data_IF_688543151966
#
_entry.id   IF_688543151966
#
_cell.length_a   1.000
_cell.length_b   1.000
_cell.length_c   1.000
_cell.angle_alpha   90.00
_cell.angle_beta   90.00
_cell.angle_gamma   90.00
#
_symmetry.space_group_name_H-M   'P 1'
#
loop_
_entity.id
_entity.type
_entity.pdbx_description
1 polymer ?
#
# COMPACT_ATOMS: atom_id res chain seq x y z
N UNK A 1 -88.92 -36.88 -135.85
CA UNK A 1 -87.67 -37.49 -135.68
C UNK A 1 -86.45 -36.89 -135.40
N UNK A 2 -86.37 -35.70 -135.11
CA UNK A 2 -85.00 -35.10 -134.51
C UNK A 2 -84.95 -35.21 -132.76
N UNK A 3 -86.02 -35.32 -131.89
CA UNK A 3 -86.05 -35.47 -130.49
C UNK A 3 -85.65 -36.47 -130.35
N UNK A 4 -85.61 -37.72 -130.85
CA UNK A 4 -85.07 -39.25 -130.40
C UNK A 4 -83.64 -39.87 -130.92
N UNK A 5 -82.71 -38.60 -131.50
CA UNK A 5 -81.66 -38.48 -132.03
C UNK A 5 -80.98 -38.03 -130.17
N UNK A 6 -81.37 -37.02 -129.79
CA UNK A 6 -80.82 -36.17 -129.13
C UNK A 6 -80.29 -36.74 -127.77
N UNK A 7 -81.21 -37.75 -126.94
CA UNK A 7 -81.09 -38.43 -126.18
C UNK A 7 -79.98 -39.21 -126.17
N UNK A 8 -79.50 -39.98 -127.30
CA UNK A 8 -78.48 -40.69 -127.19
C UNK A 8 -76.91 -40.54 -127.69
N UNK A 9 -77.30 -38.84 -128.17
CA UNK A 9 -75.76 -38.28 -127.67
C UNK A 9 -75.50 -37.96 -126.43
N UNK A 10 -76.32 -37.58 -125.85
CA UNK A 10 -76.40 -36.70 -124.31
C UNK A 10 -76.07 -37.80 -123.44
N UNK A 11 -76.34 -39.12 -123.27
CA UNK A 11 -76.02 -39.92 -121.97
C UNK A 11 -74.49 -40.70 -122.76
N UNK A 12 -74.02 -40.70 -123.54
CA UNK A 12 -72.81 -41.18 -123.93
C UNK A 12 -71.87 -40.20 -123.33
N UNK A 13 -71.63 -38.81 -123.51
CA UNK A 13 -71.24 -37.68 -123.39
C UNK A 13 -71.09 -37.76 -121.43
N UNK A 14 -72.12 -37.92 -121.03
CA UNK A 14 -72.50 -38.44 -119.32
C UNK A 14 -71.36 -39.07 -118.97
N UNK A 15 -71.78 -40.49 -120.07
CA UNK A 15 -70.95 -41.96 -119.16
C UNK A 15 -69.16 -41.27 -119.40
N UNK A 16 -68.84 -40.68 -120.22
CA UNK A 16 -67.09 -40.73 -121.01
C UNK A 16 -67.15 -39.57 -119.86
N UNK A 17 -67.90 -38.33 -119.03
CA UNK A 17 -67.20 -38.03 -118.54
C UNK A 17 -67.13 -37.93 -117.04
N UNK A 18 -67.80 -39.20 -116.51
CA UNK A 18 -68.15 -39.93 -115.44
C UNK A 18 -66.45 -40.88 -115.66
N UNK A 19 -66.87 -41.59 -116.28
CA UNK A 19 -65.37 -42.42 -116.91
C UNK A 19 -63.87 -41.75 -116.61
N UNK A 20 -63.58 -40.24 -117.46
CA UNK A 20 -62.93 -39.65 -117.37
C UNK A 20 -62.57 -39.08 -115.99
N UNK A 21 -63.24 -38.68 -115.21
CA UNK A 21 -63.19 -38.24 -113.95
C UNK A 21 -62.71 -39.68 -112.85
N UNK A 22 -63.08 -40.68 -113.26
CA UNK A 22 -62.52 -42.29 -112.51
C UNK A 22 -61.47 -42.59 -112.76
N UNK A 23 -61.06 -42.39 -113.98
CA UNK A 23 -59.87 -42.53 -114.40
C UNK A 23 -58.76 -42.09 -113.69
N UNK A 24 -58.81 -40.27 -113.37
CA UNK A 24 -58.04 -39.66 -112.51
C UNK A 24 -57.78 -40.10 -110.75
N UNK A 25 -58.79 -41.05 -110.51
CA UNK A 25 -58.95 -41.13 -108.87
C UNK A 25 -58.53 -42.64 -108.91
N UNK A 26 -58.65 -43.74 -109.76
CA UNK A 26 -58.41 -44.93 -109.71
C UNK A 26 -56.74 -45.49 -109.77
N UNK A 27 -56.64 -46.33 -108.63
CA UNK A 27 -55.41 -47.14 -108.26
C UNK A 27 -54.80 -48.11 -108.69
N UNK A 28 -53.56 -48.44 -109.24
CA UNK A 28 -53.37 -49.67 -110.00
C UNK A 28 -53.69 -50.97 -109.60
N UNK A 29 -54.25 -50.95 -108.11
CA UNK A 29 -54.73 -52.38 -107.50
C UNK A 29 -56.38 -52.91 -108.55
N UNK A 30 -56.64 -51.55 -109.31
CA UNK A 30 -58.32 -52.01 -109.73
C UNK A 30 -58.10 -51.59 -111.08
N UNK A 31 -57.43 -51.46 -111.73
CA UNK A 31 -57.72 -51.23 -113.70
C UNK A 31 -57.82 -52.61 -114.24
N UNK A 32 -57.40 -53.38 -113.86
CA UNK A 32 -57.78 -54.69 -114.64
C UNK A 32 -59.49 -54.72 -114.74
N UNK A 33 -60.14 -54.54 -113.75
CA UNK A 33 -61.56 -55.02 -113.62
C UNK A 33 -62.12 -53.68 -113.64
N UNK A 34 -61.62 -52.12 -113.86
CA UNK A 34 -61.88 -50.95 -114.85
C UNK A 34 -62.19 -50.98 -116.19
N UNK A 35 -60.87 -51.48 -116.65
CA UNK A 35 -60.31 -51.97 -117.99
C UNK A 35 -61.69 -53.60 -118.73
N UNK A 36 -61.83 -53.90 -117.74
CA UNK A 36 -63.05 -54.74 -118.38
C UNK A 36 -63.73 -54.05 -118.35
N UNK A 37 -64.53 -53.23 -117.31
CA UNK A 37 -65.61 -52.39 -117.42
C UNK A 37 -65.59 -51.81 -118.89
N UNK A 38 -64.73 -51.17 -119.03
CA UNK A 38 -64.38 -50.36 -120.12
C UNK A 38 -64.40 -51.35 -121.34
N UNK A 39 -64.27 -52.28 -121.84
CA UNK A 39 -63.80 -52.94 -123.00
C UNK A 39 -65.27 -53.47 -123.11
N UNK A 40 -66.10 -53.84 -121.86
CA UNK A 40 -67.29 -54.61 -121.79
C UNK A 40 -68.51 -53.32 -122.48
N UNK A 41 -68.41 -52.28 -122.16
CA UNK A 41 -69.01 -50.88 -122.11
C UNK A 41 -68.66 -50.86 -123.77
N UNK A 42 -67.57 -51.08 -123.88
CA UNK A 42 -67.14 -50.26 -125.89
C UNK A 42 -67.89 -51.51 -126.61
N UNK A 43 -67.83 -52.67 -126.46
CA UNK A 43 -68.49 -53.59 -126.77
C UNK A 43 -70.30 -53.48 -126.51
N UNK A 44 -70.92 -53.40 -126.16
CA UNK A 44 -72.06 -52.81 -125.84
C UNK A 44 -72.65 -52.10 -126.49
N UNK A 45 -71.76 -50.65 -126.60
CA UNK A 45 -72.06 -49.53 -127.38
C UNK A 45 -71.91 -49.45 -129.02
N UNK A 46 -71.04 -51.08 -128.92
CA UNK A 46 -70.85 -50.92 -130.74
C UNK A 46 -71.41 -52.16 -130.98
N UNK A 47 -72.62 -52.88 -130.18
CA UNK A 47 -73.65 -54.13 -130.49
C UNK A 47 -74.99 -52.92 -130.55
N UNK A 48 -74.77 -51.77 -129.84
CA UNK A 48 -76.35 -50.91 -129.49
C UNK A 48 -76.21 -50.24 -130.85
N UNK A 49 -74.86 -49.92 -131.33
CA UNK A 49 -74.96 -49.27 -132.47
C UNK A 49 -75.33 -49.92 -133.54
N UNK A 50 -75.07 -50.82 -133.46
CA UNK A 50 -75.42 -52.25 -134.90
C UNK A 50 -77.13 -52.17 -134.89
N UNK A 51 -77.47 -52.57 -133.82
CA UNK A 51 -79.14 -52.82 -133.42
C UNK A 51 -79.78 -51.62 -133.88
N UNK A 52 -79.04 -50.22 -133.66
CA UNK A 52 -79.66 -49.03 -134.11
C UNK A 52 -80.02 -48.73 -135.55
N UNK A 53 -78.68 -49.24 -136.11
CA UNK A 53 -78.35 -49.81 -137.61
C UNK A 53 -79.71 -50.32 -138.29
N UNK A 54 -79.59 -51.51 -137.84
CA UNK A 54 -80.50 -52.58 -138.35
C UNK A 54 -82.09 -52.21 -138.57
N UNK A 55 -82.66 -51.72 -137.28
CA UNK A 55 -83.91 -51.55 -137.43
C UNK A 55 -83.50 -49.67 -138.18
N UNK A 56 -82.87 -48.92 -138.26
CA UNK A 56 -83.09 -48.15 -138.84
C UNK A 56 -82.99 -48.38 -140.76
N UNK A 57 -82.44 -49.29 -140.96
CA UNK A 57 -82.23 -50.18 -142.18
C UNK A 57 -83.96 -50.93 -142.44
N UNK A 58 -84.52 -50.88 -141.72
CA UNK A 58 -85.61 -51.79 -141.46
C UNK A 58 -85.45 -53.77 -142.03
N UNK A 59 -83.99 -53.74 -140.99
CA UNK A 59 -84.02 -55.43 -141.22
C UNK A 59 -83.87 -55.71 -139.44
N UNK A 60 -85.37 -56.52 -139.25
CA UNK A 60 -86.04 -56.63 -138.08
C UNK A 60 -85.07 -57.49 -137.59
N UNK A 61 -84.91 -58.59 -138.58
CA UNK A 61 -84.37 -59.92 -138.46
C UNK A 61 -83.09 -59.76 -137.61
N UNK A 62 -82.32 -59.01 -138.14
CA UNK A 62 -80.51 -58.88 -137.58
C UNK A 62 -80.80 -58.10 -136.79
N UNK A 63 -82.17 -56.54 -136.47
CA UNK A 63 -81.51 -56.02 -135.28
C UNK A 63 -82.14 -57.26 -134.18
N UNK A 64 -83.50 -58.20 -134.06
CA UNK A 64 -83.61 -59.23 -132.94
C UNK A 64 -82.64 -59.65 -132.63
N UNK A 65 -81.65 -60.52 -133.68
CA UNK A 65 -80.42 -61.37 -133.57
C UNK A 65 -79.43 -60.50 -132.13
N UNK A 66 -78.98 -59.31 -133.01
CA UNK A 66 -78.42 -58.53 -132.40
C UNK A 66 -78.93 -57.88 -130.71
N UNK A 67 -80.01 -57.64 -130.75
CA UNK A 67 -80.44 -57.22 -129.47
C UNK A 67 -80.46 -58.28 -128.25
N UNK A 68 -80.70 -59.68 -128.75
CA UNK A 68 -80.64 -60.86 -127.92
C UNK A 68 -79.12 -61.15 -127.40
N UNK A 69 -77.91 -60.68 -128.53
CA UNK A 69 -76.83 -60.83 -127.96
C UNK A 69 -76.87 -59.58 -126.89
N UNK A 70 -77.15 -58.28 -127.31
CA UNK A 70 -76.78 -57.15 -126.64
C UNK A 70 -77.42 -57.54 -124.96
N UNK A 71 -78.13 -58.23 -124.84
CA UNK A 71 -79.09 -58.48 -123.52
C UNK A 71 -77.57 -58.95 -122.89
N UNK A 72 -77.30 -60.18 -123.26
CA UNK A 72 -75.72 -61.07 -122.42
C UNK A 72 -74.37 -60.06 -122.26
N UNK A 73 -74.28 -59.06 -123.35
CA UNK A 73 -73.54 -58.13 -123.28
C UNK A 73 -73.67 -57.03 -122.18
N UNK A 74 -74.96 -56.46 -121.41
CA UNK A 74 -75.54 -55.34 -120.84
C UNK A 74 -75.42 -55.90 -119.75
N UNK A 75 -75.90 -57.47 -119.13
CA UNK A 75 -75.08 -57.89 -117.65
C UNK A 75 -73.93 -57.99 -117.57
N UNK A 76 -73.09 -58.24 -118.52
CA UNK A 76 -71.30 -58.27 -118.47
C UNK A 76 -70.97 -56.71 -117.73
N UNK A 77 -71.82 -55.46 -117.87
CA UNK A 77 -71.25 -54.15 -118.27
C UNK A 77 -71.66 -54.22 -116.70
N UNK A 78 -72.72 -54.45 -116.21
CA UNK A 78 -73.71 -54.63 -115.08
C UNK A 78 -72.39 -55.11 -113.69
N UNK A 79 -72.34 -55.90 -114.13
CA UNK A 79 -71.55 -57.09 -113.13
C UNK A 79 -70.27 -56.88 -113.02
N UNK A 80 -69.64 -56.10 -114.30
CA UNK A 80 -68.10 -55.58 -114.26
C UNK A 80 -68.23 -54.53 -113.03
N UNK A 81 -68.96 -53.17 -113.71
CA UNK A 81 -68.93 -51.67 -112.63
C UNK A 81 -69.04 -52.72 -111.22
N UNK A 82 -70.32 -53.12 -110.80
CA UNK A 82 -70.85 -53.98 -109.68
C UNK A 82 -69.47 -54.10 -109.04
N UNK A 83 -68.55 -55.37 -109.70
CA UNK A 83 -67.89 -55.36 -109.16
C UNK A 83 -66.58 -54.78 -108.72
N UNK A 84 -66.17 -53.50 -109.47
CA UNK A 84 -65.35 -52.31 -109.31
C UNK A 84 -66.13 -51.52 -107.97
N UNK A 85 -67.34 -51.24 -107.94
CA UNK A 85 -68.03 -50.54 -106.38
C UNK A 85 -67.78 -51.26 -105.60
N UNK A 86 -68.28 -52.74 -105.51
CA UNK A 86 -67.77 -53.61 -104.92
C UNK A 86 -66.67 -53.48 -103.70
N UNK A 87 -65.38 -53.84 -104.38
CA UNK A 87 -64.42 -53.54 -104.53
C UNK A 87 -63.99 -52.35 -103.62
N UNK A 88 -64.49 -51.47 -104.43
CA UNK A 88 -64.17 -49.70 -103.77
C UNK A 88 -64.42 -49.74 -102.42
N UNK A 89 -65.60 -50.45 -102.16
CA UNK A 89 -66.34 -50.30 -100.71
C UNK A 89 -65.55 -51.29 -99.58
N UNK A 90 -65.18 -52.38 -99.92
CA UNK A 90 -64.45 -53.09 -99.24
C UNK A 90 -63.06 -52.18 -99.09
N UNK A 91 -62.30 -51.79 -100.12
CA UNK A 91 -61.20 -51.27 -99.87
C UNK A 91 -61.41 -50.10 -98.69
N UNK A 92 -62.36 -49.32 -98.67
CA UNK A 92 -62.78 -48.03 -98.10
C UNK A 92 -63.06 -48.60 -96.59
N UNK A 93 -63.94 -49.34 -96.37
CA UNK A 93 -64.18 -50.20 -95.70
C UNK A 93 -63.17 -50.60 -94.43
N UNK A 94 -61.84 -51.46 -94.95
CA UNK A 94 -60.77 -52.28 -94.53
C UNK A 94 -59.95 -51.25 -94.06
N UNK A 95 -59.55 -50.16 -95.14
CA UNK A 95 -59.08 -48.79 -94.84
C UNK A 95 -59.27 -47.99 -93.67
N UNK A 96 -60.78 -47.73 -93.35
CA UNK A 96 -61.44 -47.36 -92.03
C UNK A 96 -61.02 -48.33 -91.25
N UNK A 97 -61.09 -49.26 -91.11
CA UNK A 97 -61.04 -50.53 -89.70
C UNK A 97 -59.37 -50.31 -89.52
N UNK A 98 -58.28 -50.18 -90.34
CA UNK A 98 -57.08 -50.20 -90.34
C UNK A 98 -56.52 -48.72 -89.72
N UNK A 99 -57.58 -47.94 -90.73
CA UNK A 99 -56.89 -46.37 -89.73
C UNK A 99 -57.68 -46.37 -87.91
N UNK A 100 -58.60 -46.74 -88.23
CA UNK A 100 -59.23 -46.76 -86.31
C UNK A 100 -58.49 -47.51 -85.80
N UNK A 101 -57.87 -48.78 -86.14
CA UNK A 101 -56.75 -49.72 -85.54
C UNK A 101 -55.51 -49.44 -85.23
N UNK A 102 -55.26 -48.21 -85.88
CA UNK A 102 -54.18 -47.36 -86.12
C UNK A 102 -53.98 -46.46 -84.95
N UNK A 103 -55.18 -45.93 -84.56
CA UNK A 103 -55.47 -44.65 -83.68
C UNK A 103 -55.49 -44.97 -82.58
N UNK A 104 -55.91 -46.26 -82.43
CA UNK A 104 -56.14 -46.86 -80.95
C UNK A 104 -54.67 -47.18 -80.25
N UNK A 105 -54.39 -48.06 -81.42
CA UNK A 105 -52.98 -48.34 -80.86
C UNK A 105 -51.99 -47.20 -80.55
N UNK A 106 -51.68 -46.04 -81.64
CA UNK A 106 -50.85 -45.26 -81.50
C UNK A 106 -51.93 -44.04 -79.93
N UNK A 107 -53.08 -44.14 -79.58
CA UNK A 107 -53.69 -43.40 -78.20
C UNK A 107 -52.79 -44.57 -77.25
N UNK A 108 -53.28 -45.39 -77.54
CA UNK A 108 -52.58 -46.49 -76.17
C UNK A 108 -51.25 -46.36 -76.31
N UNK A 109 -50.52 -46.40 -77.07
CA UNK A 109 -48.94 -46.00 -76.43
C UNK A 109 -48.47 -44.54 -76.13
N UNK A 110 -49.12 -43.78 -76.83
CA UNK A 110 -49.44 -42.52 -75.97
C UNK A 110 -49.58 -42.72 -74.55
N UNK A 111 -50.73 -43.32 -74.22
CA UNK A 111 -51.45 -42.69 -72.82
C UNK A 111 -50.04 -43.81 -72.10
N UNK A 112 -49.52 -44.74 -72.30
CA UNK A 112 -48.63 -45.80 -71.56
C UNK A 112 -47.33 -44.54 -71.11
N UNK A 113 -46.95 -43.23 -72.21
CA UNK A 113 -45.60 -42.73 -72.59
C UNK A 113 -45.95 -41.80 -71.46
N UNK A 114 -47.05 -41.03 -71.60
CA UNK A 114 -47.75 -39.52 -70.41
C UNK A 114 -47.50 -40.96 -68.96
N UNK A 115 -48.12 -42.15 -68.55
CA UNK A 115 -48.13 -42.98 -67.28
C UNK A 115 -46.14 -42.83 -66.97
N UNK A 116 -45.90 -43.80 -67.59
CA UNK A 116 -44.03 -44.09 -67.81
C UNK A 116 -43.67 -42.59 -67.30
N UNK A 117 -43.95 -41.20 -68.22
CA UNK A 117 -43.12 -40.11 -68.12
C UNK A 117 -43.38 -39.39 -66.71
N UNK A 118 -45.15 -39.59 -66.08
CA UNK A 118 -45.25 -39.36 -64.99
C UNK A 118 -44.28 -39.69 -63.32
N UNK A 119 -44.46 -41.72 -63.71
CA UNK A 119 -44.04 -42.70 -63.14
C UNK A 119 -42.38 -42.13 -62.64
N UNK A 120 -42.23 -41.79 -63.81
CA UNK A 120 -40.14 -41.44 -63.88
C UNK A 120 -40.13 -39.88 -62.78
N UNK A 121 -41.10 -39.14 -63.29
CA UNK A 121 -40.65 -38.17 -62.69
C UNK A 121 -40.97 -37.72 -60.90
N UNK A 122 -41.60 -38.43 -60.61
CA UNK A 122 -42.15 -38.94 -59.47
C UNK A 122 -40.92 -39.87 -58.73
N UNK A 123 -40.52 -40.87 -59.23
CA UNK A 123 -38.91 -41.66 -58.98
C UNK A 123 -37.65 -40.99 -58.87
N UNK A 124 -37.61 -40.39 -60.03
CA UNK A 124 -36.50 -38.83 -59.59
C UNK A 124 -37.01 -37.72 -58.78
N UNK A 125 -37.58 -37.63 -58.54
CA UNK A 125 -38.52 -36.44 -57.28
C UNK A 125 -37.67 -37.21 -55.67
N UNK A 126 -37.98 -38.13 -55.70
CA UNK A 126 -37.77 -39.11 -54.36
C UNK A 126 -36.50 -39.41 -54.20
N UNK A 127 -36.03 -39.62 -55.34
CA UNK A 127 -34.22 -39.59 -55.24
C UNK A 127 -33.49 -38.82 -54.71
N UNK A 128 -34.35 -37.33 -55.51
CA UNK A 128 -33.28 -36.14 -55.15
C UNK A 128 -34.00 -35.92 -53.68
N UNK A 129 -35.17 -35.82 -53.19
CA UNK A 129 -35.42 -35.46 -52.06
C UNK A 129 -34.77 -36.14 -51.38
N UNK A 130 -35.01 -37.50 -51.35
CA UNK A 130 -33.75 -38.08 -50.25
C UNK A 130 -32.22 -37.93 -50.33
N UNK A 131 -32.17 -37.84 -51.25
CA UNK A 131 -30.15 -36.96 -51.04
C UNK A 131 -30.05 -35.85 -50.65
N UNK A 132 -30.98 -34.58 -50.66
CA UNK A 132 -30.56 -33.35 -50.02
C UNK A 132 -31.37 -33.29 -48.45
N UNK A 133 -32.16 -34.39 -47.99
CA UNK A 133 -33.00 -34.23 -47.07
C UNK A 133 -31.87 -35.12 -45.84
N UNK A 134 -31.35 -36.13 -46.00
CA UNK A 134 -30.24 -36.81 -45.57
C UNK A 134 -29.45 -35.98 -45.07
N UNK A 135 -28.34 -35.20 -45.70
CA UNK A 135 -27.58 -34.10 -45.08
C UNK A 135 -27.67 -33.33 -44.18
N UNK A 136 -28.88 -32.72 -44.60
CA UNK A 136 -29.86 -31.16 -44.01
C UNK A 136 -30.07 -31.72 -42.61
N UNK A 137 -30.53 -33.21 -42.39
CA UNK A 137 -30.71 -33.88 -41.13
C UNK A 137 -30.10 -33.74 -39.90
N UNK A 138 -28.77 -34.41 -40.47
CA UNK A 138 -27.64 -34.31 -39.61
C UNK A 138 -27.10 -33.20 -39.60
N UNK A 139 -27.09 -32.16 -40.26
CA UNK A 139 -26.68 -30.77 -40.12
C UNK A 139 -27.32 -30.36 -38.84
N UNK A 140 -28.79 -30.14 -38.85
CA UNK A 140 -29.90 -29.82 -38.15
C UNK A 140 -29.35 -30.73 -36.68
N UNK A 141 -29.21 -31.99 -36.41
CA UNK A 141 -28.89 -32.65 -35.29
C UNK A 141 -28.29 -32.18 -35.01
N UNK A 142 -26.37 -31.65 -35.95
CA UNK A 142 -25.74 -31.07 -34.89
C UNK A 142 -25.56 -29.49 -34.54
N UNK A 143 -26.61 -29.06 -35.07
CA UNK A 143 -26.90 -27.75 -34.70
C UNK A 143 -27.34 -27.83 -33.26
N UNK A 144 -28.66 -28.80 -33.07
CA UNK A 144 -29.38 -28.82 -31.97
C UNK A 144 -28.32 -29.61 -31.14
N UNK A 145 -27.54 -30.68 -30.90
CA UNK A 145 -26.42 -30.38 -30.17
C UNK A 145 -25.32 -29.47 -29.77
N UNK A 146 -25.03 -28.75 -30.86
CA UNK A 146 -24.59 -27.31 -30.05
C UNK A 146 -25.29 -26.34 -29.35
N UNK A 147 -26.56 -26.22 -29.70
CA UNK A 147 -27.45 -25.47 -28.94
C UNK A 147 -27.89 -26.24 -27.76
N UNK A 148 -27.38 -27.17 -27.02
CA UNK A 148 -27.20 -27.80 -26.36
C UNK A 148 -25.97 -27.85 -25.09
N UNK A 149 -24.83 -26.87 -26.11
CA UNK A 149 -23.95 -26.88 -25.53
C UNK A 149 -23.12 -28.42 -25.19
N UNK A 150 -23.45 -29.57 -26.05
CA UNK A 150 -22.85 -30.50 -26.54
C UNK A 150 -21.56 -30.21 -27.34
N UNK A 151 -20.58 -30.27 -27.14
CA UNK A 151 -19.33 -30.18 -28.39
C UNK A 151 -18.74 -31.40 -28.48
N UNK A 152 -19.90 -33.33 -27.71
CA UNK A 152 -18.61 -34.32 -27.78
C UNK A 152 -18.50 -35.03 -29.12
N UNK A 153 -19.63 -34.87 -29.91
CA UNK A 153 -20.11 -35.65 -31.06
C UNK A 153 -20.00 -34.80 -32.52
N UNK A 154 -18.90 -35.02 -33.10
CA UNK A 154 -18.72 -34.56 -34.36
C UNK A 154 -19.77 -34.96 -35.22
N UNK A 155 -19.94 -34.19 -36.68
CA UNK A 155 -20.74 -34.60 -37.42
C UNK A 155 -20.14 -35.16 -38.77
N UNK A 156 -20.33 -36.26 -39.42
CA UNK A 156 -20.13 -37.32 -40.13
C UNK A 156 -20.93 -37.40 -41.67
N UNK A 157 -20.16 -36.68 -42.48
CA UNK A 157 -20.89 -36.32 -44.04
C UNK A 157 -20.34 -36.69 -45.05
N UNK A 158 -20.10 -37.91 -45.81
CA UNK A 158 -18.95 -38.83 -46.52
C UNK A 158 -19.03 -38.25 -48.00
N UNK A 159 -19.76 -37.19 -48.24
CA UNK A 159 -20.44 -37.02 -49.68
C UNK A 159 -19.01 -35.79 -49.80
N UNK A 160 -18.66 -35.90 -51.26
CA UNK A 160 -17.22 -34.67 -51.61
C UNK A 160 -17.93 -33.36 -52.05
N UNK A 161 -18.94 -33.17 -52.07
CA UNK A 161 -20.07 -31.74 -52.21
C UNK A 161 -19.74 -31.01 -51.27
N UNK A 162 -20.71 -29.84 -51.23
CA UNK A 162 -20.92 -29.11 -50.34
C UNK A 162 -20.99 -29.08 -49.29
N UNK A 163 -22.21 -30.26 -48.68
CA UNK A 163 -22.39 -30.88 -47.83
C UNK A 163 -21.19 -31.21 -47.11
N UNK A 164 -20.58 -31.78 -48.07
CA UNK A 164 -19.40 -33.02 -47.18
C UNK A 164 -18.55 -31.85 -46.78
N UNK A 165 -18.00 -30.39 -47.52
CA UNK A 165 -17.26 -29.41 -47.02
C UNK A 165 -17.94 -28.71 -45.87
N UNK A 166 -19.03 -28.48 -45.87
CA UNK A 166 -19.96 -27.93 -44.88
C UNK A 166 -19.88 -28.67 -43.27
N UNK A 167 -19.71 -30.04 -43.66
CA UNK A 167 -19.50 -30.93 -42.18
C UNK A 167 -18.30 -30.75 -41.47
N UNK A 168 -17.10 -30.97 -42.27
CA UNK A 168 -15.54 -30.44 -41.87
C UNK A 168 -15.62 -29.22 -41.16
N UNK A 169 -16.01 -27.97 -42.00
CA UNK A 169 -15.99 -26.33 -40.86
C UNK A 169 -16.78 -26.65 -39.80
N UNK A 170 -17.77 -27.66 -39.73
CA UNK A 170 -18.81 -27.62 -38.59
C UNK A 170 -17.71 -28.00 -37.70
N UNK A 171 -17.12 -29.21 -38.20
CA UNK A 171 -15.84 -30.13 -37.44
C UNK A 171 -14.75 -29.20 -36.19
N UNK A 172 -14.72 -28.19 -37.76
CA UNK A 172 -13.28 -27.43 -37.20
C UNK A 172 -14.04 -26.37 -36.13
N UNK A 173 -15.37 -26.02 -36.36
CA UNK A 173 -15.55 -24.62 -35.46
C UNK A 173 -16.41 -25.41 -34.24
N UNK A 174 -16.75 -26.56 -34.30
CA UNK A 174 -16.85 -27.72 -32.84
C UNK A 174 -15.49 -27.16 -31.81
N UNK A 175 -14.30 -27.72 -32.67
CA UNK A 175 -13.25 -28.22 -32.03
C UNK A 175 -12.18 -26.39 -31.42
N UNK A 176 -12.77 -25.49 -32.58
CA UNK A 176 -12.19 -24.09 -31.24
C UNK A 176 -13.14 -23.70 -30.60
N UNK A 177 -14.50 -24.28 -30.45
CA UNK A 177 -15.08 -23.80 -29.51
C UNK A 177 -14.38 -24.64 -27.99
N UNK A 178 -14.30 -25.92 -28.13
CA UNK A 178 -14.08 -26.81 -27.65
C UNK A 178 -12.79 -26.44 -26.74
N UNK A 179 -11.88 -26.05 -27.52
CA UNK A 179 -10.42 -25.46 -27.23
C UNK A 179 -10.65 -24.19 -25.96
N UNK A 180 -11.59 -23.11 -26.76
CA UNK A 180 -11.86 -21.91 -25.92
C UNK A 180 -11.86 -22.46 -24.89
N UNK A 181 -13.13 -23.32 -24.60
CA UNK A 181 -13.94 -23.34 -22.95
C UNK A 181 -13.00 -24.23 -22.33
N UNK A 182 -11.65 -24.86 -22.47
CA UNK A 182 -10.78 -25.48 -22.07
C UNK A 182 -10.02 -24.41 -21.59
N UNK A 183 -9.52 -23.53 -22.16
CA UNK A 183 -8.88 -21.97 -22.04
C UNK A 183 -9.65 -21.37 -21.13
N UNK A 184 -11.03 -21.15 -20.80
CA UNK A 184 -11.62 -20.08 -20.10
C UNK A 184 -11.49 -21.02 -18.60
N UNK A 185 -11.98 -22.86 -18.68
CA UNK A 185 -11.56 -23.40 -17.15
C UNK A 185 -10.69 -23.25 -16.39
N UNK A 186 -9.66 -23.33 -17.51
CA UNK A 186 -8.04 -23.17 -16.94
C UNK A 186 -7.60 -21.82 -16.34
N UNK A 187 -7.90 -20.64 -16.79
CA UNK A 187 -8.07 -19.61 -16.53
C UNK A 187 -9.05 -19.36 -15.05
N UNK A 188 -10.07 -19.92 -15.28
CA UNK A 188 -10.76 -19.53 -14.19
C UNK A 188 -10.25 -20.43 -12.70
N UNK A 189 -9.78 -21.38 -13.11
CA UNK A 189 -9.02 -22.25 -11.82
C UNK A 189 -7.84 -21.05 -11.33
N UNK A 190 -7.21 -20.67 -12.39
CA UNK A 190 -6.04 -19.50 -11.68
C UNK A 190 -6.33 -18.53 -10.98
N UNK A 191 -7.82 -18.11 -11.82
CA UNK A 191 -8.16 -16.44 -11.10
C UNK A 191 -8.92 -17.37 -9.71
N UNK A 192 -9.01 -18.35 -9.47
CA UNK A 192 -9.78 -18.81 -8.00
C UNK A 192 -8.65 -19.17 -7.09
N UNK A 193 -7.13 -19.49 -7.49
CA UNK A 193 -6.07 -20.04 -7.09
C UNK A 193 -5.38 -18.19 -6.30
N UNK A 194 -5.76 -17.83 -7.70
CA UNK A 194 -5.02 -15.88 -7.21
C UNK A 194 -6.08 -15.35 -5.81
N UNK A 195 -7.24 -15.46 -6.08
CA UNK A 195 -8.35 -15.21 -5.69
C UNK A 195 -7.86 -15.45 -3.66
N UNK A 196 -7.74 -16.89 -3.61
CA UNK A 196 -7.97 -17.01 -2.22
C UNK A 196 -6.18 -17.00 -1.76
N UNK A 197 -5.21 -16.48 -2.63
CA UNK A 197 -3.90 -15.88 -2.19
C UNK A 197 -4.14 -14.50 -1.80
N UNK A 198 -4.90 -13.81 -2.80
CA UNK A 198 -5.28 -12.38 -1.90
C UNK A 198 -6.17 -11.94 -1.21
N UNK A 199 -7.17 -13.04 -0.78
CA UNK A 199 -7.40 -13.17 0.76
C UNK A 199 -6.85 -13.37 1.75
N UNK A 200 -5.56 -14.48 1.68
CA UNK A 200 -4.56 -14.58 2.96
C UNK A 200 -3.98 -13.29 2.71
N UNK A 201 -3.60 -13.00 1.85
CA UNK A 201 -2.61 -11.26 1.75
C UNK A 201 -3.38 -10.53 2.69
N UNK A 202 -4.53 -10.37 2.60
CA UNK A 202 -5.91 -9.44 3.39
C UNK A 202 -5.66 -9.75 4.62
N UNK A 203 -6.01 -11.23 5.16
CA UNK A 203 -6.05 -11.40 6.02
C UNK A 203 -4.79 -10.96 7.62
N UNK A 204 -3.92 -11.60 6.71
CA UNK A 204 -2.46 -11.13 7.29
C UNK A 204 -1.90 -9.59 7.09
N UNK A 205 -2.63 -8.74 6.19
CA UNK A 205 -2.27 -7.30 6.65
C UNK A 205 -2.83 -7.14 7.22
N UNK A 206 -4.13 -7.51 7.81
CA UNK A 206 -5.43 -6.86 8.65
C UNK A 206 -4.78 -7.58 10.07
N UNK A 207 -4.23 -8.34 10.55
CA UNK A 207 -3.14 -8.78 11.66
C UNK A 207 -2.36 -8.13 11.74
N UNK A 208 -1.32 -7.33 10.68
CA UNK A 208 -0.05 -6.33 10.69
C UNK A 208 -0.65 -4.99 11.26
N UNK A 209 -1.95 -4.52 10.37
CA UNK A 209 -2.18 -3.54 11.08
C UNK A 209 -2.85 -3.03 12.53
N UNK A 210 -3.49 -4.61 12.95
CA UNK A 210 -3.86 -4.69 14.58
C UNK A 210 -2.33 -4.54 15.24
N UNK A 211 -1.68 -4.89 15.18
CA UNK A 211 0.34 -5.15 15.74
C UNK A 211 0.74 -3.69 15.42
N UNK A 212 0.43 -3.16 14.23
CA UNK A 212 1.00 -1.43 13.97
C UNK A 212 0.13 -0.62 15.18
N UNK A 213 -1.22 -0.48 14.89
CA UNK A 213 -2.27 -0.14 16.28
C UNK A 213 -1.47 -0.27 17.98
N UNK A 214 -1.60 -1.24 17.94
CA UNK A 214 -0.77 -1.96 18.99
C UNK A 214 0.34 -1.26 19.69
N UNK A 215 1.24 -0.66 18.61
CA UNK A 215 2.51 -0.30 18.96
C UNK A 215 2.49 1.17 18.90
N UNK A 216 1.72 1.81 18.38
CA UNK A 216 1.07 3.14 18.53
C UNK A 216 0.97 3.66 19.57
N UNK A 217 0.00 2.53 20.39
CA UNK A 217 -0.74 2.94 21.24
C UNK A 217 0.26 2.97 22.56
N UNK A 218 1.01 1.80 22.55
CA UNK A 218 2.68 2.05 23.17
C UNK A 218 3.62 3.12 23.11
N UNK A 219 3.46 3.72 21.61
CA UNK A 219 4.19 4.65 21.54
C UNK A 219 4.01 5.51 22.29
N UNK A 220 2.82 6.04 22.07
CA UNK A 220 1.91 6.88 22.75
C UNK A 220 2.03 6.96 24.50
N UNK A 221 1.76 5.97 24.80
CA UNK A 221 2.13 5.59 26.30
C UNK A 221 3.41 6.08 26.72
N UNK A 222 4.25 5.64 26.47
CA UNK A 222 5.45 6.14 26.20
C UNK A 222 5.67 7.40 26.13
N UNK A 223 5.40 7.96 25.12
CA UNK A 223 4.95 9.69 25.00
C UNK A 223 4.80 10.16 26.26
N UNK A 224 3.98 9.80 26.71
CA UNK A 224 3.17 10.69 27.91
C UNK A 224 3.88 10.46 29.11
N UNK A 225 4.69 8.92 29.43
CA UNK A 225 5.48 9.01 30.23
C UNK A 225 6.97 9.96 30.30
N UNK A 226 7.54 10.65 28.73
CA UNK A 226 8.62 11.28 28.70
C UNK A 226 8.48 12.82 28.80
N UNK A 227 6.91 12.79 28.67
CA UNK A 227 6.13 14.41 29.15
C UNK A 227 6.04 14.74 30.43
N UNK A 228 6.01 14.22 31.37
CA UNK A 228 5.66 13.67 32.92
C UNK A 228 7.21 13.72 33.18
N UNK A 229 8.11 13.06 32.57
CA UNK A 229 9.29 13.29 33.39
C UNK A 229 10.33 14.25 32.60
N UNK A 230 9.59 14.87 31.38
CA UNK A 230 10.29 15.98 31.28
C UNK A 230 10.13 17.43 31.94
N UNK A 231 8.33 17.37 32.44
CA UNK A 231 8.30 18.33 33.51
C UNK A 231 8.84 18.28 34.73
N UNK A 232 9.02 16.86 35.12
CA UNK A 232 9.71 16.34 36.51
C UNK A 232 11.26 17.33 36.31
N UNK A 233 11.89 16.94 35.50
CA UNK A 233 13.33 17.42 34.97
C UNK A 233 13.33 19.20 35.49
N UNK A 234 12.11 19.63 33.99
CA UNK A 234 12.03 20.76 34.26
C UNK A 234 12.11 22.02 35.85
N UNK A 235 11.01 21.14 36.59
CA UNK A 235 10.97 21.13 37.88
C UNK A 235 11.77 21.36 39.20
N UNK A 236 12.88 20.14 38.47
CA UNK A 236 13.94 20.38 39.46
C UNK A 236 15.16 21.15 39.05
N UNK A 237 15.54 21.65 37.47
CA UNK A 237 16.35 22.75 37.31
C UNK A 237 15.26 23.65 37.75
N UNK A 238 14.43 24.22 37.52
CA UNK A 238 13.86 25.45 38.16
C UNK A 238 14.29 25.22 39.95
N UNK A 239 14.28 24.65 40.70
CA UNK A 239 14.92 24.50 42.19
C UNK A 239 16.10 24.39 42.24
N UNK A 240 16.74 23.88 41.59
CA UNK A 240 18.29 23.74 41.12
C UNK A 240 18.91 25.30 40.95
N UNK A 241 18.28 26.02 40.14
CA UNK A 241 18.88 27.41 39.47
C UNK A 241 18.65 28.45 40.81
N UNK A 242 17.13 28.49 41.73
CA UNK A 242 17.20 28.73 42.81
C UNK A 242 18.28 28.44 43.95
N UNK A 243 18.26 26.94 44.02
CA UNK A 243 19.51 26.38 45.33
C UNK A 243 20.90 26.98 44.87
N UNK A 244 21.19 27.43 43.19
CA UNK A 244 22.69 28.02 43.19
C UNK A 244 22.28 29.65 43.42
N UNK A 245 21.25 30.09 43.21
CA UNK A 245 20.70 31.41 43.62
C UNK A 245 21.18 31.56 45.05
N UNK A 246 20.62 30.89 46.03
CA UNK A 246 20.76 30.81 47.08
C UNK A 246 22.51 30.65 47.99
N UNK A 247 22.96 29.83 46.80
CA UNK A 247 24.56 29.36 47.37
C UNK A 247 25.39 30.77 46.90
N UNK A 248 24.61 31.00 45.98
CA UNK A 248 26.30 32.26 45.48
C UNK A 248 25.68 33.54 46.43
N UNK A 249 24.44 33.68 46.49
CA UNK A 249 24.34 35.01 47.93
C UNK A 249 25.15 34.31 49.20
N UNK A 250 24.79 33.14 50.32
CA UNK A 250 25.75 32.60 50.98
C UNK A 250 27.12 33.28 50.46
N UNK A 251 27.74 32.28 49.60
CA UNK A 251 29.17 32.88 49.06
C UNK A 251 29.85 34.00 49.14
N UNK A 252 28.97 35.16 48.42
CA UNK A 252 29.32 36.84 48.78
C UNK A 252 28.90 37.07 50.19
N UNK A 253 28.12 36.42 50.92
CA UNK A 253 27.97 36.90 52.66
C UNK A 253 29.45 36.24 53.35
N UNK A 254 29.41 35.07 52.93
CA UNK A 254 31.00 34.80 53.36
C UNK A 254 31.83 35.33 53.18
N UNK A 255 32.08 36.09 51.83
CA UNK A 255 33.09 36.48 51.25
C UNK A 255 33.38 37.47 51.86
N UNK A 256 32.25 38.39 52.29
CA UNK A 256 31.91 39.88 52.75
C UNK A 256 32.44 39.60 54.32
N UNK A 257 32.22 38.65 55.20
CA UNK A 257 32.41 38.42 56.71
C UNK A 257 33.96 38.34 56.71
N UNK A 258 34.28 37.29 55.77
CA UNK A 258 35.84 37.19 55.73
C UNK A 258 36.94 38.11 55.92
N UNK A 259 36.45 39.47 54.96
CA UNK A 259 36.62 40.82 54.40
C UNK A 259 36.81 41.30 55.89
N UNK A 260 35.34 41.61 56.75
CA UNK A 260 35.37 42.37 57.90
C UNK A 260 36.40 41.43 59.02
N UNK A 261 36.51 40.38 59.54
CA UNK A 261 37.45 40.02 59.95
C UNK A 261 38.54 39.88 59.44
N UNK A 262 39.20 39.72 57.91
CA UNK A 262 40.50 40.27 58.35
C UNK A 262 40.96 41.70 58.39
N UNK A 263 39.66 42.86 58.21
CA UNK A 263 39.20 43.91 58.77
C UNK A 263 39.82 44.33 60.32
N UNK A 264 39.48 43.64 61.13
CA UNK A 264 39.31 43.33 62.70
C UNK A 264 40.69 42.93 63.04
N UNK A 265 40.78 41.67 62.21
CA UNK A 265 42.27 41.30 62.52
C UNK A 265 43.06 42.13 62.08
N UNK A 266 43.27 42.87 61.29
CA UNK A 266 44.49 43.90 60.93
C UNK A 266 44.37 45.26 62.01
N UNK A 267 43.27 45.46 62.53
CA UNK A 267 43.26 46.40 63.63
C UNK A 267 43.59 45.61 64.69
N UNK A 268 43.47 44.72 65.01
CA UNK A 268 43.75 44.51 66.43
C UNK A 268 45.46 43.74 66.46
N UNK A 269 45.92 43.45 65.05
CA UNK A 269 47.21 43.31 64.95
C UNK A 269 48.15 44.64 65.52
N UNK A 270 47.41 46.08 64.59
CA UNK A 270 48.00 47.06 64.98
C UNK A 270 48.22 47.60 66.07
N UNK A 271 46.73 47.79 67.08
CA UNK A 271 46.53 47.73 68.57
C UNK A 271 47.71 47.04 69.48
N UNK A 272 47.79 45.49 68.77
CA UNK A 272 48.89 44.50 70.00
C UNK A 272 50.15 45.31 69.52
N UNK A 273 50.91 45.29 68.75
CA UNK A 273 51.88 46.11 68.10
C UNK A 273 52.04 47.34 69.43
N UNK A 274 51.10 48.06 69.52
CA UNK A 274 51.51 49.52 69.88
C UNK A 274 51.54 49.00 71.92
N UNK A 275 50.61 48.37 72.10
CA UNK A 275 50.65 47.75 73.57
C UNK A 275 51.93 47.06 73.74
N UNK A 276 52.60 46.37 73.22
CA UNK A 276 54.09 45.61 73.16
C UNK A 276 54.79 47.01 73.12
N UNK A 277 54.58 47.89 72.62
CA UNK A 277 56.02 48.83 72.19
C UNK A 277 55.81 49.48 73.59
N UNK A 278 54.69 50.10 74.06
CA UNK A 278 53.96 51.15 74.97
C UNK A 278 54.15 50.11 76.39
N UNK A 279 54.43 48.66 76.58
CA UNK A 279 54.60 48.10 78.00
C UNK A 279 56.02 47.92 77.77
N UNK A 280 56.87 47.39 76.93
CA UNK A 280 58.53 47.39 77.16
C UNK A 280 58.79 49.02 77.52
N UNK A 281 58.89 49.80 77.00
CA UNK A 281 58.62 51.51 76.88
C UNK A 281 58.50 51.35 79.00
N UNK A 282 57.62 50.99 79.40
CA UNK A 282 57.09 51.36 80.52
C UNK A 282 57.98 50.36 81.52
N UNK A 283 58.21 49.05 81.39
CA UNK A 283 59.13 48.36 82.08
C UNK A 283 59.93 48.85 82.11
N UNK A 284 61.00 49.25 81.57
CA UNK A 284 62.86 49.57 81.06
C UNK A 284 62.29 50.80 82.30
N UNK A 285 61.46 51.68 81.97
CA UNK A 285 61.36 52.88 82.78
C UNK A 285 60.58 52.48 84.42
N UNK A 286 60.12 51.77 84.59
CA UNK A 286 60.36 51.29 85.99
C UNK A 286 61.39 50.97 86.63
N UNK A 287 61.75 49.73 86.02
CA UNK A 287 62.55 48.87 86.02
C UNK A 287 63.95 49.93 86.80
N UNK A 288 64.66 51.21 86.03
CA UNK A 288 65.60 52.08 86.20
C UNK A 288 65.18 53.07 87.07
N UNK A 289 64.00 53.58 87.71
CA UNK A 289 63.32 54.00 88.96
C UNK A 289 63.57 52.71 89.88
N UNK A 290 63.70 51.81 89.86
CA UNK A 290 63.52 50.91 91.01
C UNK A 290 64.78 50.33 90.76
N UNK A 291 65.75 50.25 90.57
CA UNK A 291 67.33 50.50 90.72
C UNK A 291 67.81 51.28 91.42
N UNK A 292 67.55 52.49 90.94
CA UNK A 292 67.59 54.34 91.94
C UNK A 292 66.88 54.35 93.25
N UNK A 293 66.01 53.64 93.09
CA UNK A 293 65.01 53.80 94.64
C UNK A 293 66.20 52.71 95.94
N UNK A 294 66.50 51.75 94.95
CA UNK A 294 67.75 50.83 95.70
C UNK A 294 68.53 51.00 96.49
N UNK A 295 69.12 52.04 95.70
CA UNK A 295 70.53 53.00 95.79
C UNK A 295 70.12 53.93 96.58
N UNK A 296 69.68 54.61 96.80
CA UNK A 296 68.61 55.89 97.38
C UNK A 296 68.54 55.15 98.62
N UNK A 297 68.18 54.13 98.82
CA UNK A 297 67.55 53.29 100.49
C UNK A 297 68.61 53.41 101.11
N UNK A 298 69.83 53.31 100.69
CA UNK A 298 71.36 52.76 101.37
C UNK A 298 71.56 53.72 102.26
N UNK A 299 70.82 55.12 101.95
CA UNK A 299 71.14 56.09 102.82
C UNK A 299 70.21 55.58 104.37
N UNK A 300 69.37 55.53 104.71
CA UNK A 300 68.66 54.63 105.27
C UNK A 300 69.94 53.98 106.63
N UNK A 301 70.82 52.61 105.83
CA UNK A 301 71.82 52.49 106.72
C UNK A 301 72.79 53.59 107.21
N UNK A 302 72.84 54.54 106.48
CA UNK A 302 73.66 55.28 106.81
C UNK A 302 73.17 56.17 108.43
N UNK A 303 71.86 56.32 107.94
CA UNK A 303 71.01 56.85 109.47
C UNK A 303 71.36 55.87 110.79
N UNK A 304 71.03 54.57 110.08
CA UNK A 304 71.18 53.33 111.31
C UNK A 304 72.90 53.55 111.72
N UNK A 305 73.77 53.70 111.05
CA UNK A 305 75.23 54.02 111.80
C UNK A 305 75.41 55.30 112.46
N UNK A 306 74.76 56.06 112.29
CA UNK A 306 74.75 57.41 113.31
C UNK A 306 73.67 57.26 114.26
N UNK A 307 72.37 56.70 114.50
CA UNK A 307 71.70 56.33 115.59
C UNK A 307 72.60 55.58 116.27
N UNK A 308 73.40 54.05 116.16
CA UNK A 308 74.20 53.48 117.14
C UNK A 308 75.11 53.95 117.64
N UNK A 309 76.09 55.06 116.53
CA UNK A 309 77.49 56.08 117.19
C UNK A 309 76.28 56.71 118.30
N UNK A 310 75.00 57.77 118.23
CA UNK A 310 74.70 58.69 118.82
C UNK A 310 74.30 57.79 119.95
N UNK A 311 73.52 56.53 120.32
CA UNK A 311 73.59 55.86 121.50
C UNK A 311 74.73 55.56 122.14
N UNK A 312 75.78 55.10 121.67
CA UNK A 312 76.86 54.46 121.97
C UNK A 312 77.65 55.95 122.86
N UNK A 313 77.36 57.43 121.83
CA UNK A 313 77.56 58.17 122.76
C UNK A 313 76.85 58.88 123.80
N UNK A 314 75.66 58.82 124.19
CA UNK A 314 74.95 59.11 124.89
C UNK A 314 75.06 57.92 126.30
N UNK A 315 75.68 56.77 125.58
CA UNK A 315 76.06 55.73 126.64
C UNK A 315 77.34 56.10 127.71
N UNK A 316 78.53 56.36 126.84
CA UNK A 316 79.48 56.80 127.25
C UNK A 316 78.98 58.50 128.01
N UNK A 317 78.72 59.05 127.56
CA UNK A 317 78.21 60.20 128.50
C UNK A 317 76.89 60.06 130.07
N UNK A 318 76.30 58.73 129.58
CA UNK A 318 75.27 58.60 130.66
C UNK A 318 76.69 58.02 132.10
N UNK A 319 78.17 57.08 131.47
CA UNK A 319 78.71 56.35 132.08
C UNK A 319 80.00 57.94 132.49
N UNK A 320 80.22 58.61 132.01
CA UNK A 320 80.59 60.07 131.68
C UNK A 320 80.16 61.02 133.16
N UNK A 321 78.78 60.88 133.27
CA UNK A 321 78.24 61.70 134.20
C UNK A 321 77.34 60.87 135.25
N UNK A 322 77.82 59.94 135.10
CA UNK A 322 77.22 58.75 136.44
C UNK A 322 79.14 58.82 137.49
N UNK A 323 80.45 58.96 136.50
CA UNK A 323 81.27 59.26 137.47
C UNK A 323 81.50 60.58 138.21
N UNK A 324 81.15 61.26 137.47
CA UNK A 324 80.66 62.95 138.04
C UNK A 324 80.01 62.74 138.87
N UNK A 325 78.60 62.56 139.21
CA UNK A 325 77.98 62.56 140.17
C UNK A 325 78.95 61.92 141.34
N UNK A 326 79.55 61.09 141.18
CA UNK A 326 80.07 59.86 142.54
C UNK A 326 81.45 60.76 142.98
N UNK A 327 81.76 61.88 142.53
CA UNK A 327 82.95 62.53 142.57
C UNK A 327 83.28 63.92 143.26
N UNK A 328 82.24 64.55 143.32
CA UNK A 328 82.17 65.69 143.75
C UNK A 328 81.41 66.44 145.22
N UNK A 329 82.14 65.79 146.21
CA UNK A 329 82.03 66.63 147.93
C UNK A 329 82.20 68.38 147.59
N UNK A 330 82.81 68.80 147.03
CA UNK A 330 83.08 70.04 146.83
C UNK A 330 82.66 71.44 146.03
N UNK A 331 81.28 70.78 145.50
CA UNK A 331 80.77 71.79 144.33
C UNK A 331 79.28 71.19 144.36
N UNK A 332 78.07 72.02 145.31
CA UNK A 332 76.77 71.97 144.98
C UNK A 332 76.26 72.14 143.54
N UNK A 333 76.92 73.25 142.68
CA UNK A 333 76.25 73.13 141.64
C UNK A 333 77.24 72.23 140.36
N UNK A 334 78.18 71.31 140.84
CA UNK A 334 78.63 70.45 139.42
C UNK A 334 77.76 69.04 140.09
N UNK A 335 77.13 68.74 141.40
CA UNK A 335 76.36 67.17 141.43
C UNK A 335 75.10 67.74 140.57
N UNK A 336 74.36 69.14 140.77
CA UNK A 336 73.14 69.21 139.98
C UNK A 336 73.25 68.86 138.49
N UNK A 337 74.61 69.73 137.64
CA UNK A 337 74.91 69.49 136.14
C UNK A 337 75.08 67.72 136.47
N UNK A 338 75.69 67.05 136.89
CA UNK A 338 76.12 65.82 136.49
C UNK A 338 75.04 65.17 136.54
N UNK A 339 73.62 65.35 137.38
CA UNK A 339 72.30 64.52 137.55
C UNK A 339 71.64 64.88 136.42
N UNK A 340 71.88 66.22 136.02
CA UNK A 340 70.73 66.84 134.69
C UNK A 340 71.82 66.22 133.39
N UNK A 341 73.20 66.01 133.27
CA UNK A 341 74.00 65.57 131.99
C UNK A 341 73.16 64.19 132.03
N UNK A 342 73.55 64.02 133.26
CA UNK A 342 72.57 62.30 132.73
C UNK A 342 71.19 61.82 132.48
N UNK A 343 70.58 62.35 133.41
CA UNK A 343 68.92 62.46 132.27
C UNK A 343 69.05 62.86 130.76
N UNK A 344 69.71 63.92 130.79
CA UNK A 344 70.34 63.94 129.18
C UNK A 344 70.20 63.19 128.14
N UNK A 345 71.70 62.54 129.14
CA UNK A 345 72.00 61.26 127.83
C UNK A 345 71.35 59.80 127.98
N UNK A 346 70.57 59.95 129.55
CA UNK A 346 69.36 58.57 129.58
C UNK A 346 68.10 59.17 128.60
N UNK A 347 67.56 60.30 128.24
CA UNK A 347 66.76 60.57 127.57
C UNK A 347 67.16 60.33 126.09
N UNK A 348 68.42 60.87 125.49
CA UNK A 348 69.35 60.84 124.44
C UNK A 348 69.38 59.37 124.08
N UNK A 349 69.50 58.52 125.23
CA UNK A 349 69.56 56.95 125.07
C UNK A 349 68.39 56.87 124.32
N UNK A 350 67.16 57.02 125.11
CA UNK A 350 65.87 56.46 124.94
C UNK A 350 65.13 57.23 123.60
N UNK A 351 65.63 58.45 123.14
CA UNK A 351 65.03 58.86 121.75
C UNK A 351 65.65 58.43 120.60
N UNK A 352 67.08 57.93 120.80
CA UNK A 352 67.85 57.58 120.01
C UNK A 352 67.27 55.76 119.74
N UNK A 353 66.96 55.41 120.66
CA UNK A 353 66.46 53.58 120.98
C UNK A 353 64.81 53.86 119.99
N UNK A 354 64.06 54.98 120.03
CA UNK A 354 62.98 55.14 119.14
C UNK A 354 63.36 55.34 117.62
N UNK A 355 64.39 56.35 117.11
CA UNK A 355 64.95 56.38 116.23
C UNK A 355 65.32 54.89 115.79
N UNK A 356 66.04 54.26 116.19
CA UNK A 356 66.58 52.74 115.57
C UNK A 356 65.61 52.14 115.52
N UNK A 357 64.70 51.81 116.33
CA UNK A 357 63.11 51.34 116.54
C UNK A 357 62.30 51.79 114.86
N UNK A 358 61.99 53.05 114.89
CA UNK A 358 61.78 53.73 113.36
C UNK A 358 62.69 53.15 112.01
N UNK A 359 63.92 53.47 112.14
CA UNK A 359 64.93 52.99 111.15
C UNK A 359 64.35 51.49 110.82
N UNK A 360 64.49 50.70 111.73
CA UNK A 360 64.00 49.37 111.88
C UNK A 360 62.68 49.15 110.89
N UNK A 361 61.56 49.77 111.16
CA UNK A 361 60.55 50.13 110.71
C UNK A 361 60.40 50.19 109.06
N UNK A 362 61.14 51.22 108.74
CA UNK A 362 61.49 52.37 107.45
C UNK A 362 62.17 51.09 106.63
N UNK A 363 63.56 50.18 106.87
CA UNK A 363 64.36 49.49 106.24
C UNK A 363 62.94 48.33 106.21
N UNK A 364 62.19 47.85 106.86
CA UNK A 364 61.78 46.56 106.62
C UNK A 364 60.14 47.27 105.67
N UNK A 365 59.96 48.36 105.43
CA UNK A 365 58.87 48.68 104.59
C UNK A 365 59.60 48.94 103.46
N UNK A 366 60.60 49.38 103.75
CA UNK A 366 61.68 49.80 101.91
C UNK A 366 61.78 48.31 101.22
N UNK A 367 62.23 47.47 102.18
CA UNK A 367 62.20 46.16 101.81
C UNK A 367 61.55 45.48 101.20
N UNK A 368 60.07 45.33 101.64
CA UNK A 368 58.76 45.05 101.31
C UNK A 368 58.33 46.02 100.24
N UNK A 369 58.69 47.22 100.12
CA UNK A 369 58.08 47.68 98.54
C UNK A 369 59.41 47.20 97.49
N UNK A 370 60.72 46.84 97.49
CA UNK A 370 61.25 46.60 96.84
C UNK A 370 61.06 45.40 96.61
N UNK A 371 60.71 44.52 97.30
CA UNK A 371 60.02 43.20 96.75
C UNK A 371 58.74 42.95 96.32
N UNK A 372 57.84 44.11 96.69
CA UNK A 372 56.59 44.00 96.30
C UNK A 372 56.97 44.99 94.07
N UNK A 373 57.75 45.52 94.31
CA UNK A 373 58.40 45.95 92.91
C UNK A 373 58.81 45.23 92.03
N UNK A 374 59.28 44.51 92.98
CA UNK A 374 60.03 43.21 91.90
C UNK A 374 59.31 41.82 91.87
N UNK A 375 58.48 41.83 92.56
CA UNK A 375 57.25 40.73 92.02
C UNK A 375 56.68 41.16 91.19
N UNK A 376 56.08 42.94 90.73
CA UNK A 376 55.47 43.18 89.88
C UNK A 376 56.34 43.39 88.66
N UNK A 377 57.39 43.85 88.56
CA UNK A 377 57.83 43.46 87.34
C UNK A 377 58.63 42.46 86.76
N UNK A 378 58.25 41.11 88.08
CA UNK A 378 58.59 40.12 87.79
C UNK A 378 57.33 38.90 86.86
N UNK A 379 56.28 39.56 87.27
CA UNK A 379 54.85 39.36 86.53
C UNK A 379 54.74 40.02 85.62
N UNK A 380 55.41 41.24 85.21
CA UNK A 380 55.27 41.80 83.77
C UNK A 380 56.44 40.81 83.09
N UNK A 381 57.50 40.63 83.04
CA UNK A 381 58.10 39.64 82.09
C UNK A 381 58.01 37.99 82.28
N UNK A 382 57.47 37.70 82.79
CA UNK A 382 56.69 36.38 82.96
C UNK A 382 56.00 36.23 82.04
N UNK A 383 54.66 36.78 82.30
CA UNK A 383 53.18 36.82 82.33
C UNK A 383 52.86 37.96 81.09
N UNK A 384 52.80 39.15 81.44
CA UNK A 384 52.83 40.11 80.42
C UNK A 384 53.65 40.37 79.03
N UNK A 385 54.77 40.06 79.06
CA UNK A 385 56.20 39.86 77.88
C UNK A 385 55.59 38.57 76.79
N UNK A 386 55.85 37.49 78.01
CA UNK A 386 55.63 36.41 77.46
C UNK A 386 54.03 36.14 76.07
N UNK A 387 52.80 36.78 76.83
CA UNK A 387 51.62 36.46 76.09
C UNK A 387 51.74 37.64 75.10
N UNK A 388 52.57 38.90 75.49
CA UNK A 388 53.37 39.31 74.17
C UNK A 388 54.26 39.51 72.94
N UNK A 389 54.78 38.25 73.15
CA UNK A 389 55.77 37.86 72.24
C UNK A 389 55.13 36.51 71.61
N UNK A 390 54.12 35.94 72.31
CA UNK A 390 53.47 34.90 71.69
C UNK A 390 52.64 35.67 70.57
N UNK A 391 52.19 36.75 70.93
CA UNK A 391 51.25 37.82 69.38
C UNK A 391 52.55 37.82 68.95
N UNK A 392 53.91 38.47 69.07
CA UNK A 392 54.97 39.32 68.68
C UNK A 392 55.28 37.71 66.96
N UNK A 393 55.37 36.38 67.57
CA UNK A 393 54.93 35.47 66.93
C UNK A 393 54.51 35.48 65.70
N UNK A 394 52.77 35.91 66.20
CA UNK A 394 52.02 35.04 65.23
C UNK A 394 51.76 36.51 64.31
N UNK A 395 52.46 37.55 65.03
CA UNK A 395 52.99 38.85 63.83
C UNK A 395 53.74 38.67 62.28
N UNK A 396 54.19 37.38 63.20
CA UNK A 396 55.60 37.11 61.49
C UNK A 396 56.55 38.08 62.18
N UNK A 397 57.33 38.62 63.19
CA UNK A 397 58.07 39.23 63.40
C UNK A 397 59.10 38.37 63.88
N UNK A 398 60.21 37.80 63.22
CA UNK A 398 61.57 36.65 63.47
C UNK A 398 61.88 37.15 64.56
N UNK A 399 61.88 36.84 65.98
CA UNK A 399 63.36 37.32 67.08
C UNK A 399 64.43 36.66 66.45
N UNK A 400 65.19 38.01 66.45
CA UNK A 400 66.50 38.05 66.48
C UNK A 400 67.09 38.67 67.45
#
# INVERSE_FOLDING_TARGET
MKKKFFWKYLLVEEDDTYITEFDKIISDIKYDQWEEFKNNLESYRNVRKGVVYAVNSNNLQEAKNQYIEMESITEKVFDSINNVVETNLNYANAANESNHSTYIKSRMIMLVLNIFGILLAIMLGIIIARDIIKPLEKIKKFAENLALYDFSVPIFITRKDEFGQTGVALNRAQKNVNELVKIIIQETHDMSASSQELSATVEELSATAININEAINNIAQEMEGASTTSEEISAAVEEMDSGINALSNKAIEGSNNSYKFKEKATKVKYNSKKAIEETGILYKQKQDKMLKAIEDSKVVDNIKIMADTIASISEKTNLLALNAAIAGEQGKGFAVVAEEVKKLAEQSSQAVNSIQNTISKVQQAFKSSIENDKDLLEFINKNVNMQLDTLRFLHGDKLL
#
